data_IF_982621385200
#
_entry.id   IF_982621385200
#
_cell.length_a   1.000
_cell.length_b   1.000
_cell.length_c   1.000
_cell.angle_alpha   90.00
_cell.angle_beta   90.00
_cell.angle_gamma   90.00
#
_symmetry.space_group_name_H-M   'P 1'
#
loop_
_entity.id
_entity.type
_entity.pdbx_description
1 polymer ?
#
# COMPACT_ATOMS: atom_id res chain seq x y z
N UNK A 1 -40.79 -26.82 -46.95
CA UNK A 1 -41.18 -26.58 -45.61
C UNK A 1 -40.48 -25.13 -45.51
N UNK A 2 -41.61 -24.58 -45.61
CA UNK A 2 -41.17 -22.49 -45.70
C UNK A 2 -41.46 -22.05 -44.39
N UNK A 3 -40.44 -21.92 -43.68
CA UNK A 3 -40.95 -20.93 -42.49
C UNK A 3 -41.31 -19.60 -43.14
N UNK A 4 -43.00 -19.49 -43.19
CA UNK A 4 -43.76 -17.63 -43.71
C UNK A 4 -42.94 -16.49 -42.24
N UNK A 5 -42.49 -15.87 -42.75
CA UNK A 5 -41.94 -14.90 -41.60
C UNK A 5 -43.41 -14.29 -41.57
N UNK A 6 -43.77 -14.60 -40.12
CA UNK A 6 -45.11 -13.44 -40.15
C UNK A 6 -44.56 -11.55 -40.40
N UNK A 7 -45.01 -11.02 -41.47
CA UNK A 7 -44.38 -10.04 -41.78
C UNK A 7 -45.96 -9.35 -40.81
N UNK A 8 -45.58 -8.38 -39.44
CA UNK A 8 -46.33 -7.81 -38.62
C UNK A 8 -47.05 -6.45 -39.57
N UNK A 9 -48.18 -6.22 -40.01
CA UNK A 9 -48.72 -5.74 -41.24
C UNK A 9 -49.08 -4.69 -40.45
N UNK A 10 -49.10 -3.41 -40.88
CA UNK A 10 -49.56 -2.08 -40.08
C UNK A 10 -50.96 -1.81 -39.78
N UNK A 11 -51.70 -2.84 -39.94
CA UNK A 11 -52.92 -2.72 -39.31
C UNK A 11 -53.14 -4.04 -37.70
N UNK A 12 -51.98 -4.65 -37.72
CA UNK A 12 -51.36 -5.65 -36.64
C UNK A 12 -51.09 -4.69 -35.23
N UNK A 13 -49.78 -4.18 -36.07
CA UNK A 13 -49.59 -3.10 -35.49
C UNK A 13 -50.47 -2.14 -34.46
N UNK A 14 -51.41 -1.34 -35.36
CA UNK A 14 -52.17 -0.51 -35.24
C UNK A 14 -53.04 -1.01 -34.32
N UNK A 15 -53.41 -2.31 -34.26
CA UNK A 15 -54.41 -2.83 -33.41
C UNK A 15 -53.59 -3.82 -31.90
N UNK A 16 -52.37 -3.34 -32.02
CA UNK A 16 -51.47 -3.56 -30.49
C UNK A 16 -51.47 -2.47 -29.72
N UNK A 17 -51.26 -1.06 -30.79
CA UNK A 17 -50.86 0.59 -30.25
C UNK A 17 -52.59 1.09 -29.90
N UNK A 18 -53.64 0.26 -30.62
CA UNK A 18 -55.09 0.57 -30.03
C UNK A 18 -55.40 0.16 -28.68
N UNK A 19 -54.91 -0.82 -28.27
CA UNK A 19 -55.51 -1.80 -27.12
C UNK A 19 -54.32 -1.40 -26.10
N UNK A 20 -53.41 -0.76 -26.53
CA UNK A 20 -52.07 -0.70 -25.35
C UNK A 20 -52.38 0.20 -24.43
N UNK A 21 -52.81 0.40 -23.28
CA UNK A 21 -53.34 1.55 -22.13
C UNK A 21 -52.06 2.06 -21.92
N UNK A 22 -52.29 3.75 -21.89
CA UNK A 22 -51.15 4.63 -21.61
C UNK A 22 -50.00 4.27 -20.54
N UNK A 23 -50.92 3.88 -19.56
CA UNK A 23 -51.09 3.60 -18.41
C UNK A 23 -49.50 2.14 -18.01
N UNK A 24 -50.16 1.03 -18.66
CA UNK A 24 -48.92 -0.04 -18.92
C UNK A 24 -47.61 0.14 -19.57
N UNK A 25 -47.46 0.96 -20.84
CA UNK A 25 -46.51 1.46 -21.49
C UNK A 25 -45.57 2.32 -20.21
N UNK A 26 -46.29 3.24 -19.44
CA UNK A 26 -45.29 4.19 -17.93
C UNK A 26 -45.20 3.15 -17.31
N UNK A 27 -46.03 2.28 -16.90
CA UNK A 27 -45.38 1.48 -15.62
C UNK A 27 -44.61 0.29 -16.33
N UNK A 28 -44.42 0.33 -17.51
CA UNK A 28 -43.20 -0.82 -17.76
C UNK A 28 -41.83 0.34 -18.11
N UNK A 29 -41.77 1.17 -18.39
CA UNK A 29 -40.64 2.30 -18.60
C UNK A 29 -40.16 2.64 -16.93
N UNK A 30 -41.19 2.53 -16.15
CA UNK A 30 -40.68 2.49 -15.00
C UNK A 30 -40.04 1.68 -14.24
N UNK A 31 -40.27 0.43 -13.93
CA UNK A 31 -40.08 -0.87 -14.01
C UNK A 31 -38.71 -0.80 -14.54
N UNK A 32 -38.65 -0.99 -15.71
CA UNK A 32 -37.61 -0.83 -16.59
C UNK A 32 -36.30 -0.05 -16.28
N UNK A 33 -36.76 1.19 -15.93
CA UNK A 33 -35.92 2.07 -15.37
C UNK A 33 -34.97 1.86 -13.84
N UNK A 34 -36.21 1.45 -13.27
CA UNK A 34 -35.81 1.15 -11.49
C UNK A 34 -34.86 0.18 -12.10
N UNK A 35 -35.13 -1.34 -12.77
CA UNK A 35 -34.57 -2.46 -13.23
C UNK A 35 -33.06 -2.07 -13.30
N UNK A 36 -32.85 -0.84 -14.44
CA UNK A 36 -31.58 -0.57 -15.23
C UNK A 36 -30.78 -0.30 -13.83
N UNK A 37 -31.04 0.88 -12.95
CA UNK A 37 -30.71 0.77 -11.67
C UNK A 37 -30.01 0.31 -10.71
N UNK A 38 -30.96 -0.55 -10.51
CA UNK A 38 -30.54 -1.91 -9.05
C UNK A 38 -29.35 -2.94 -10.37
N UNK A 39 -28.82 -2.92 -11.55
CA UNK A 39 -28.17 -3.29 -11.94
C UNK A 39 -27.30 -2.65 -12.62
N UNK A 40 -26.86 -1.41 -12.58
CA UNK A 40 -25.88 -0.53 -12.29
C UNK A 40 -25.29 -0.40 -10.83
N UNK A 41 -25.89 -0.42 -9.62
CA UNK A 41 -25.61 -0.66 -8.24
C UNK A 41 -24.81 -1.90 -8.24
N UNK A 42 -25.40 -2.65 -8.61
CA UNK A 42 -24.60 -3.89 -8.35
C UNK A 42 -23.31 -4.20 -9.29
N UNK A 43 -23.21 -3.71 -10.02
CA UNK A 43 -21.62 -3.65 -10.97
C UNK A 43 -21.44 -2.96 -10.35
N UNK A 44 -21.50 -1.36 -9.57
CA UNK A 44 -20.79 -0.63 -8.82
C UNK A 44 -20.33 -1.51 -7.71
N UNK A 45 -21.28 -2.19 -7.13
CA UNK A 45 -20.90 -3.15 -5.63
C UNK A 45 -19.86 -4.42 -5.67
N UNK A 46 -19.58 -4.59 -7.37
CA UNK A 46 -18.63 -5.58 -7.46
C UNK A 46 -17.56 -4.73 -7.85
N UNK A 47 -17.71 -3.58 -8.11
CA UNK A 47 -16.14 -2.99 -8.50
C UNK A 47 -15.55 -2.20 -7.52
N UNK A 48 -16.52 -1.81 -6.13
CA UNK A 48 -15.75 -1.62 -5.05
C UNK A 48 -15.29 -2.68 -4.25
N UNK A 49 -15.79 -4.09 -4.35
CA UNK A 49 -15.19 -4.99 -3.62
C UNK A 49 -13.86 -5.62 -4.39
N UNK A 50 -13.96 -5.67 -5.83
CA UNK A 50 -12.69 -5.99 -6.17
C UNK A 50 -11.82 -4.82 -5.67
N UNK A 51 -12.04 -3.53 -6.25
CA UNK A 51 -10.55 -2.27 -5.21
C UNK A 51 -11.03 -2.62 -4.06
N UNK A 52 -11.36 -3.06 -3.18
CA UNK A 52 -11.17 -2.99 -2.05
C UNK A 52 -10.15 -4.25 -1.50
N UNK A 53 -10.48 -5.62 -2.47
CA UNK A 53 -9.76 -6.47 -1.82
C UNK A 53 -8.35 -6.13 -3.25
N UNK A 54 -8.22 -5.27 -3.96
CA UNK A 54 -6.44 -4.88 -4.74
C UNK A 54 -5.81 -3.86 -3.23
N UNK A 55 -6.78 -2.97 -2.27
CA UNK A 55 -6.46 -2.10 -1.34
C UNK A 55 -5.62 -3.14 -0.29
N UNK A 56 -6.45 -4.03 0.34
CA UNK A 56 -6.35 -4.81 1.10
C UNK A 56 -4.54 -5.68 0.80
N UNK A 57 -4.25 -6.45 -0.40
CA UNK A 57 -3.12 -6.99 -1.46
C UNK A 57 -2.11 -6.02 -1.60
N UNK A 58 -2.24 -4.52 -2.10
CA UNK A 58 -1.57 -3.54 -2.19
C UNK A 58 -0.77 -3.06 -0.69
N UNK A 59 -1.86 -3.65 0.33
CA UNK A 59 -1.63 -3.21 1.69
C UNK A 59 -0.48 -4.08 2.28
N UNK A 60 -0.96 -5.30 2.17
CA UNK A 60 0.39 -6.82 2.21
C UNK A 60 1.82 -6.52 1.37
N UNK A 61 1.66 -5.91 0.27
CA UNK A 61 2.90 -5.59 -0.19
C UNK A 61 3.60 -4.27 0.57
N UNK A 62 2.90 -3.83 0.47
CA UNK A 62 3.50 -2.40 1.56
C UNK A 62 4.10 -2.87 2.66
N UNK A 63 3.28 -3.57 3.62
CA UNK A 63 3.87 -3.82 4.75
C UNK A 63 5.23 -4.79 4.49
N UNK A 64 5.51 -5.77 3.23
CA UNK A 64 6.65 -6.51 3.01
C UNK A 64 7.72 -5.39 2.53
N UNK A 65 7.58 -4.45 2.24
CA UNK A 65 8.37 -2.97 1.46
C UNK A 65 8.50 -1.91 2.99
N UNK A 66 8.15 -2.19 3.71
CA UNK A 66 8.04 -0.49 4.58
C UNK A 66 9.69 -0.87 5.30
N UNK A 67 10.35 -0.10 5.51
CA UNK A 67 10.98 0.19 7.12
C UNK A 67 10.56 0.03 8.00
N UNK A 68 11.07 -0.83 8.84
CA UNK A 68 10.23 -0.76 10.44
C UNK A 68 10.75 0.86 11.20
N UNK A 69 9.81 0.42 12.09
CA UNK A 69 9.81 1.86 12.85
C UNK A 69 11.11 2.69 13.12
N UNK A 70 12.32 1.33 13.38
CA UNK A 70 13.51 1.54 14.02
C UNK A 70 14.10 1.92 12.49
N UNK A 71 14.32 1.18 11.63
CA UNK A 71 14.80 2.01 10.20
C UNK A 71 14.43 2.91 9.85
N UNK A 72 13.05 3.50 9.79
CA UNK A 72 12.75 5.23 9.52
C UNK A 72 13.71 6.16 10.99
N UNK A 73 13.69 5.83 11.86
CA UNK A 73 14.09 6.72 12.92
C UNK A 73 15.60 6.45 12.66
N UNK A 74 16.01 5.34 12.45
CA UNK A 74 17.86 5.12 12.32
C UNK A 74 18.02 6.33 11.18
N UNK A 75 16.92 6.23 9.45
CA UNK A 75 16.93 7.13 8.68
C UNK A 75 17.26 8.21 8.48
N UNK A 76 15.88 8.25 9.55
CA UNK A 76 15.98 10.00 9.78
C UNK A 76 16.57 10.84 10.86
N UNK A 77 17.57 10.55 11.47
CA UNK A 77 18.43 10.34 12.81
C UNK A 77 19.80 10.61 11.61
N UNK A 78 19.89 9.68 10.95
CA UNK A 78 21.24 9.44 9.81
C UNK A 78 20.97 10.74 9.11
N UNK A 79 20.32 10.88 8.48
CA UNK A 79 19.90 12.18 7.39
C UNK A 79 19.93 13.24 7.92
N UNK A 80 19.18 13.26 9.40
CA UNK A 80 19.44 14.65 10.03
C UNK A 80 21.02 15.29 10.73
N UNK A 81 22.03 13.92 10.68
CA UNK A 81 23.08 14.48 11.10
C UNK A 81 23.99 14.51 9.84
N UNK A 82 23.36 14.38 8.58
CA UNK A 82 24.28 15.09 7.14
C UNK A 82 24.78 13.37 5.80
N UNK A 83 24.25 12.46 6.78
CA UNK A 83 24.31 11.06 6.20
C UNK A 83 23.07 11.11 5.19
N UNK A 84 23.45 11.55 3.54
CA UNK A 84 22.89 11.92 2.68
C UNK A 84 23.14 10.52 1.06
N UNK A 85 24.10 9.80 1.83
CA UNK A 85 24.42 8.51 0.78
C UNK A 85 23.57 7.16 0.93
N UNK A 86 22.75 7.45 0.05
CA UNK A 86 21.09 6.30 -0.39
C UNK A 86 22.08 5.00 0.18
N UNK A 87 23.08 4.88 -1.15
CA UNK A 87 23.77 3.07 -0.90
C UNK A 87 24.09 2.56 0.04
N UNK A 88 24.66 3.51 1.14
CA UNK A 88 25.59 3.50 2.54
C UNK A 88 24.22 3.50 3.09
N UNK A 89 23.36 4.13 3.48
CA UNK A 89 22.25 3.87 4.41
C UNK A 89 21.11 2.72 4.38
N UNK A 90 21.24 1.95 2.37
CA UNK A 90 20.65 1.01 2.25
C UNK A 90 21.58 -0.24 2.60
N UNK A 91 22.55 0.22 2.70
CA UNK A 91 23.28 -1.30 3.39
C UNK A 91 23.49 -1.47 4.12
N UNK A 92 23.30 -0.50 5.04
CA UNK A 92 22.93 -0.50 6.83
C UNK A 92 21.25 -0.81 7.23
N UNK A 93 20.39 -0.71 6.51
CA UNK A 93 19.27 -1.27 6.45
C UNK A 93 19.36 -2.80 5.91
N UNK A 94 19.81 -3.46 5.22
CA UNK A 94 20.22 -4.38 4.83
C UNK A 94 20.77 -5.54 5.83
N UNK A 95 21.60 -4.97 6.80
CA UNK A 95 21.77 -5.67 8.12
C UNK A 95 20.78 -6.53 8.91
N UNK A 96 19.45 -5.37 8.84
CA UNK A 96 18.24 -6.36 9.82
C UNK A 96 18.48 -5.20 11.31
N UNK A 97 17.49 -5.27 11.80
CA UNK A 97 16.47 -4.72 12.72
C UNK A 97 17.66 -4.68 13.84
N UNK A 98 17.81 -6.19 14.33
CA UNK A 98 18.57 -6.28 15.49
C UNK A 98 20.12 -5.54 15.38
N UNK A 99 20.80 -5.44 14.14
CA UNK A 99 21.79 -4.55 14.05
C UNK A 99 21.61 -3.40 14.36
N UNK A 100 20.71 -2.63 13.39
CA UNK A 100 20.24 -1.37 13.31
C UNK A 100 20.35 -0.72 14.87
N UNK A 101 19.56 -1.47 15.71
CA UNK A 101 19.30 -1.03 17.04
C UNK A 101 20.30 -1.53 18.05
N UNK A 102 21.14 -2.11 17.72
CA UNK A 102 22.29 -1.90 18.62
C UNK A 102 23.33 -0.99 18.04
N UNK A 103 23.80 -0.52 16.89
CA UNK A 103 24.23 0.19 16.09
C UNK A 103 23.54 1.18 15.88
N UNK A 104 22.48 2.06 17.18
CA UNK A 104 22.21 2.87 17.31
C UNK A 104 22.16 3.23 18.86
N UNK A 105 22.69 2.43 19.33
CA UNK A 105 23.15 2.75 21.39
C UNK A 105 24.61 2.60 20.79
N UNK A 106 25.48 2.11 20.27
CA UNK A 106 26.54 2.33 19.81
C UNK A 106 27.04 4.02 19.30
N UNK A 107 26.12 4.28 18.44
CA UNK A 107 26.55 5.83 18.03
C UNK A 107 26.14 6.51 19.32
N UNK A 108 25.15 6.32 19.74
CA UNK A 108 24.71 7.42 21.11
C UNK A 108 25.82 7.72 22.13
N UNK A 109 26.54 6.31 22.18
CA UNK A 109 27.53 6.21 23.16
C UNK A 109 29.02 6.95 22.74
N UNK A 110 28.94 6.67 21.63
CA UNK A 110 29.78 7.60 20.76
C UNK A 110 29.62 9.39 20.23
N UNK A 111 29.07 9.87 20.35
CA UNK A 111 28.25 10.98 20.44
C UNK A 111 28.38 11.48 21.91
N UNK A 112 28.27 10.31 23.19
CA UNK A 112 28.52 11.46 24.39
C UNK A 112 29.92 11.56 25.02
N UNK A 113 30.70 10.53 24.17
CA UNK A 113 32.14 11.13 24.29
C UNK A 113 32.87 11.54 23.10
N UNK A 114 32.07 12.32 22.21
CA UNK A 114 32.64 12.96 20.68
C UNK A 114 33.68 12.62 20.11
N UNK A 115 32.95 11.26 20.16
CA UNK A 115 34.33 10.70 19.36
C UNK A 115 34.06 10.81 17.49
N UNK A 116 32.66 11.20 17.24
CA UNK A 116 32.76 11.17 15.97
C UNK A 116 32.77 12.34 15.27
N UNK A 117 32.98 13.40 15.81
CA UNK A 117 33.77 14.37 15.24
C UNK A 117 32.52 15.08 14.21
N UNK A 118 31.67 15.12 13.86
CA UNK A 118 30.84 15.29 12.67
C UNK A 118 30.58 14.70 11.61
N UNK A 119 31.84 12.84 11.72
CA UNK A 119 31.81 12.63 10.22
C UNK A 119 30.42 11.59 10.79
N UNK A 120 29.43 11.79 10.24
CA UNK A 120 28.43 10.09 10.69
C UNK A 120 28.82 9.89 9.40
N UNK A 121 29.07 9.49 7.92
CA UNK A 121 28.96 9.19 6.98
C UNK A 121 30.16 8.05 7.08
N UNK A 122 31.55 8.70 7.41
CA UNK A 122 32.51 7.90 7.78
C UNK A 122 32.55 7.12 8.96
N UNK A 123 31.49 7.42 9.74
CA UNK A 123 31.02 6.51 10.50
C UNK A 123 30.26 5.43 10.82
N UNK A 124 29.22 5.55 9.98
CA UNK A 124 28.49 4.60 9.34
C UNK A 124 29.14 3.78 8.47
N UNK A 125 30.04 3.93 7.29
CA UNK A 125 31.44 3.01 6.75
C UNK A 125 32.04 2.21 7.83
N UNK A 126 32.35 2.67 9.14
CA UNK A 126 33.33 1.99 9.77
C UNK A 126 32.32 0.53 11.13
N UNK A 127 31.37 1.64 10.73
CA UNK A 127 30.08 0.36 11.58
C UNK A 127 29.76 -0.94 11.05
N UNK A 128 29.82 -0.40 9.93
CA UNK A 128 29.31 -1.75 8.75
C UNK A 128 30.86 -3.00 8.57
N UNK A 129 31.68 -2.23 8.78
CA UNK A 129 33.12 -2.91 8.70
C UNK A 129 33.45 -3.76 10.20
N UNK A 130 32.28 -3.50 11.37
CA UNK A 130 32.13 -3.89 12.67
C UNK A 130 33.27 -3.06 13.79
N UNK A 131 33.55 -1.82 13.47
CA UNK A 131 35.11 -1.04 14.00
C UNK A 131 34.38 -1.02 15.57
N UNK A 132 33.34 -1.24 15.83
CA UNK A 132 32.44 -0.28 16.94
C UNK A 132 32.34 -1.85 17.96
N UNK A 133 32.39 -3.07 17.52
CA UNK A 133 31.68 -4.34 18.23
C UNK A 133 31.91 -4.40 19.51
N UNK A 134 33.18 -3.98 19.85
CA UNK A 134 33.57 -3.43 20.89
C UNK A 134 33.30 -3.04 21.92
N UNK A 135 32.14 -2.19 21.65
CA UNK A 135 31.30 -1.37 22.64
C UNK A 135 30.79 -2.01 23.40
N UNK A 136 30.31 -3.41 22.33
CA UNK A 136 29.08 -3.94 23.24
C UNK A 136 30.02 -4.92 23.82
N UNK A 137 31.12 -5.37 24.35
CA UNK A 137 31.80 -5.88 24.68
C UNK A 137 31.95 -5.25 26.51
N UNK A 138 32.38 -3.49 26.08
CA UNK A 138 32.46 -3.09 27.18
C UNK A 138 30.67 -2.60 28.23
N UNK A 139 29.71 -2.68 27.35
CA UNK A 139 28.58 -2.53 28.04
C UNK A 139 27.90 -3.94 28.73
N UNK A 140 28.57 -4.89 28.19
CA UNK A 140 28.61 -6.81 29.11
C UNK A 140 29.39 -6.36 29.78
N UNK A 141 30.42 -5.49 30.28
CA UNK A 141 30.84 -5.86 31.39
C UNK A 141 30.48 -5.07 32.42
N UNK A 142 29.83 -3.47 31.89
CA UNK A 142 29.32 -2.92 33.18
C UNK A 142 27.88 -3.69 33.52
N UNK A 143 27.15 -4.52 32.95
CA UNK A 143 25.63 -5.10 33.55
C UNK A 143 26.08 -6.22 34.39
N UNK A 144 27.18 -6.96 34.56
CA UNK A 144 27.68 -7.89 35.53
C UNK A 144 28.57 -7.44 36.62
N UNK A 145 28.46 -6.41 37.34
CA UNK A 145 28.71 -6.02 38.50
C UNK A 145 27.79 -5.26 39.37
#
# INVERSE_FOLDING_TARGET
MSNSSEQYTPETINHVFANLQLEDVEQFYTSYRQWLQQRQLADLHTQIATLRQQIVENNLLLQQTHPTPIALATLARLQSNGVTDLDLLDRMLERGEAWLDNTMQQLEYCEQFDFIRDDYSTWCEHALEGAYDWIDSMHKVQTAQ
#
